data_IF_225478169528
#
_entry.id   IF_225478169528
#
_cell.length_a   1.000
_cell.length_b   1.000
_cell.length_c   1.000
_cell.angle_alpha   90.00
_cell.angle_beta   90.00
_cell.angle_gamma   90.00
#
_symmetry.space_group_name_H-M   'P 1'
#
loop_
_entity.id
_entity.type
_entity.pdbx_description
1 polymer ?
#
# COMPACT_ATOMS: atom_id res chain seq x y z
N UNK A 1 3.96 11.79 4.31
CA UNK A 1 3.92 12.18 3.26
C UNK A 1 4.60 13.58 3.34
N UNK A 2 5.54 14.02 2.31
CA UNK A 2 6.10 14.98 1.92
C UNK A 2 5.88 15.73 0.80
N UNK A 3 5.32 17.06 0.95
CA UNK A 3 4.67 17.86 -0.10
C UNK A 3 5.27 18.82 -0.25
N UNK A 4 6.50 19.47 0.75
CA UNK A 4 7.06 20.36 0.67
C UNK A 4 7.72 20.90 -0.67
N UNK A 5 7.79 22.04 -1.12
CA UNK A 5 8.35 22.69 -2.59
C UNK A 5 7.52 22.06 -3.94
N UNK A 6 6.63 20.67 -3.53
CA UNK A 6 5.78 20.43 -5.03
C UNK A 6 4.55 21.14 -5.01
N UNK A 7 4.27 21.38 -6.60
CA UNK A 7 3.29 22.42 -7.10
C UNK A 7 2.01 21.91 -6.58
N UNK A 8 0.89 22.40 -6.49
CA UNK A 8 -0.04 21.97 -6.45
C UNK A 8 -1.16 20.67 -7.19
N UNK A 9 -1.20 20.78 -8.10
CA UNK A 9 -1.72 19.88 -9.02
C UNK A 9 -0.73 18.28 -8.30
N UNK A 10 0.89 18.05 -8.51
CA UNK A 10 1.62 17.44 -7.77
C UNK A 10 1.16 17.07 -6.30
N UNK A 11 0.73 18.10 -5.59
CA UNK A 11 0.48 17.58 -4.11
C UNK A 11 -1.06 16.83 -3.98
N UNK A 12 -1.98 17.20 -4.52
CA UNK A 12 -3.18 16.74 -4.82
C UNK A 12 -3.14 15.37 -5.17
N UNK A 13 -2.25 15.39 -6.74
CA UNK A 13 -2.18 13.46 -6.82
C UNK A 13 -1.86 12.81 -5.73
N UNK A 14 -0.49 13.22 -5.02
CA UNK A 14 -0.36 12.35 -4.13
C UNK A 14 -0.73 12.21 -2.98
N UNK A 15 -1.18 13.34 -2.64
CA UNK A 15 -2.69 12.60 -1.34
C UNK A 15 -3.73 11.75 -1.76
N UNK A 16 -4.08 12.30 -2.95
CA UNK A 16 -4.95 11.09 -3.60
C UNK A 16 -4.52 9.66 -3.73
N UNK A 17 -3.11 9.67 -4.36
CA UNK A 17 -2.39 8.43 -4.24
C UNK A 17 -2.13 7.56 -2.74
N UNK A 18 -1.67 8.09 -2.53
CA UNK A 18 -1.19 7.68 -0.63
C UNK A 18 -2.83 7.22 0.29
N UNK A 19 -4.14 7.82 -0.40
CA UNK A 19 -5.28 7.61 0.46
C UNK A 19 -5.26 6.11 -0.51
N UNK A 20 -5.59 5.85 -1.56
CA UNK A 20 -5.24 5.13 -2.54
C UNK A 20 -4.54 3.57 -2.07
N UNK A 21 -3.36 4.00 -1.46
CA UNK A 21 -2.99 2.64 -1.12
C UNK A 21 -2.99 2.63 0.46
N UNK A 22 -3.37 3.39 0.91
CA UNK A 22 -3.60 3.36 2.82
C UNK A 22 -5.02 2.07 2.28
N UNK A 23 -5.70 2.40 1.30
CA UNK A 23 -7.16 2.03 1.18
C UNK A 23 -6.65 0.27 0.72
N UNK A 24 -5.84 0.31 -0.28
CA UNK A 24 -4.97 -1.10 -0.40
C UNK A 24 -4.77 -2.02 0.49
N UNK A 25 -4.02 -1.78 1.59
CA UNK A 25 -3.33 -2.13 2.28
C UNK A 25 -4.67 -2.18 3.52
N UNK A 26 -5.54 -1.55 4.20
CA UNK A 26 -6.58 -1.86 4.45
C UNK A 26 -7.28 -2.96 4.36
N UNK A 27 -7.44 -3.17 2.81
CA UNK A 27 -7.95 -4.25 2.78
C UNK A 27 -6.97 -5.45 2.53
N UNK A 28 -6.11 -5.62 2.38
CA UNK A 28 -5.18 -6.88 2.86
C UNK A 28 -4.35 -7.33 3.80
N UNK A 29 -3.91 -6.57 4.89
CA UNK A 29 -3.63 -6.41 6.53
C UNK A 29 -4.61 -6.43 7.72
N UNK A 30 -5.82 -6.14 7.22
CA UNK A 30 -6.50 -5.64 8.33
C UNK A 30 -6.47 -4.96 9.58
N UNK A 31 -4.83 -3.92 9.31
CA UNK A 31 -4.08 -3.39 10.77
C UNK A 31 -4.78 -2.14 10.95
N UNK A 32 -4.86 -1.95 12.21
CA UNK A 32 -5.59 -0.45 12.35
C UNK A 32 -4.78 0.80 11.95
N UNK A 33 -5.25 1.87 11.57
CA UNK A 33 -4.66 2.49 11.07
C UNK A 33 -3.93 3.81 11.88
N UNK A 34 -2.95 4.28 11.50
CA UNK A 34 -2.50 5.71 12.34
C UNK A 34 -2.78 6.79 11.58
N UNK A 35 -2.44 7.81 12.01
CA UNK A 35 -2.85 9.35 11.71
C UNK A 35 -1.50 9.17 10.63
N UNK A 36 -2.12 10.32 9.28
CA UNK A 36 -1.73 10.34 8.40
C UNK A 36 -1.32 12.07 8.43
N UNK A 37 -0.02 11.92 8.44
CA UNK A 37 1.17 13.00 8.31
C UNK A 37 1.11 13.96 7.23
N UNK A 38 0.89 15.23 6.73
CA UNK A 38 1.10 15.36 5.48
C UNK A 38 2.32 16.82 5.44
N UNK A 39 3.09 17.00 5.50
CA UNK A 39 4.40 17.87 5.63
C UNK A 39 4.00 18.61 4.45
N UNK A 40 3.47 19.88 4.32
CA UNK A 40 3.01 21.15 3.02
C UNK A 40 4.08 22.11 3.23
N UNK A 41 4.97 22.04 4.37
CA UNK A 41 6.06 22.84 3.73
C UNK A 41 5.61 24.69 4.61
N UNK A 42 6.44 26.14 5.29
CA UNK A 42 6.09 26.86 5.85
C UNK A 42 5.72 28.14 5.12
N UNK A 43 6.02 27.69 3.79
CA UNK A 43 6.06 28.83 2.58
C UNK A 43 6.97 29.80 2.53
N UNK A 44 8.62 29.15 3.25
CA UNK A 44 9.28 29.95 2.90
C UNK A 44 9.88 30.45 1.72
N UNK A 45 9.54 29.35 0.41
CA UNK A 45 9.78 29.67 -0.75
C UNK A 45 8.68 30.09 -1.62
N UNK A 46 7.32 30.72 -0.99
CA UNK A 46 5.85 31.46 -1.93
C UNK A 46 6.82 32.66 -2.03
N UNK A 47 5.14 33.17 -3.46
CA UNK A 47 5.27 34.53 -3.73
C UNK A 47 5.21 35.51 -2.52
N UNK A 48 4.76 34.96 -1.41
CA UNK A 48 4.48 36.12 -0.60
C UNK A 48 5.21 35.02 0.69
N UNK A 49 6.45 35.22 1.30
CA UNK A 49 7.13 34.68 2.36
C UNK A 49 6.09 34.24 3.25
N UNK A 50 6.25 32.51 3.83
CA UNK A 50 5.48 32.40 5.16
C UNK A 50 3.90 32.03 4.72
N UNK A 51 3.34 32.25 3.29
CA UNK A 51 1.64 31.96 2.86
C UNK A 51 2.46 30.86 2.16
N UNK A 52 2.00 29.45 2.83
CA UNK A 52 2.00 28.13 2.03
C UNK A 52 0.78 27.85 1.71
N UNK A 53 0.87 27.66 0.03
CA UNK A 53 -0.39 27.79 -0.59
C UNK A 53 -0.88 26.63 -0.37
N UNK A 54 -0.13 25.20 -0.55
CA UNK A 54 0.10 23.68 -0.60
C UNK A 54 -1.07 23.65 0.51
N UNK A 55 -1.15 24.39 1.66
CA UNK A 55 -1.43 23.81 3.22
C UNK A 55 -2.92 24.28 2.97
N UNK A 56 -3.70 25.29 2.47
CA UNK A 56 -5.06 25.51 2.81
C UNK A 56 -5.62 24.74 1.32
N UNK A 57 -5.07 24.61 0.59
CA UNK A 57 -5.63 23.92 -0.95
C UNK A 57 -6.18 21.90 -0.04
N UNK A 58 -4.74 21.53 0.41
CA UNK A 58 -4.52 19.95 0.79
C UNK A 58 -6.17 20.04 1.92
N UNK A 59 -6.24 20.61 2.42
CA UNK A 59 -6.78 20.93 3.42
C UNK A 59 -8.39 21.08 2.76
N UNK A 60 -8.96 21.79 2.03
CA UNK A 60 -9.69 22.26 1.36
C UNK A 60 -10.35 20.66 0.19
N UNK A 61 -9.42 20.40 -0.23
CA UNK A 61 -9.47 19.39 -1.24
C UNK A 61 -9.57 17.69 -0.17
N UNK A 62 -9.31 17.51 1.02
CA UNK A 62 -9.49 16.59 2.04
C UNK A 62 -11.10 16.62 2.11
N UNK A 63 -11.61 17.88 2.93
CA UNK A 63 -13.11 18.24 2.71
C UNK A 63 -14.00 17.75 1.64
N UNK A 64 -13.74 18.67 0.41
CA UNK A 64 -14.37 19.30 -0.73
C UNK A 64 -14.35 17.51 -1.78
N UNK A 65 -13.38 16.82 -1.61
CA UNK A 65 -13.69 16.19 -2.62
C UNK A 65 -13.52 14.70 -2.09
N UNK A 66 -13.90 14.51 -0.58
CA UNK A 66 -13.14 13.09 -0.34
C UNK A 66 -14.48 12.89 0.37
N UNK A 67 -15.71 11.76 0.56
CA UNK A 67 -17.19 11.64 0.93
C UNK A 67 -17.14 10.36 2.14
N UNK A 68 -17.29 9.66 3.50
CA UNK A 68 -17.06 11.18 4.31
C UNK A 68 -15.79 12.27 4.09
N UNK A 69 -16.28 13.31 4.72
CA UNK A 69 -15.29 14.09 4.66
C UNK A 69 -14.21 13.92 5.41
N UNK A 70 -13.17 13.76 4.85
CA UNK A 70 -11.40 14.10 6.07
C UNK A 70 -11.00 15.37 6.56
N UNK A 71 -11.29 14.76 8.05
CA UNK A 71 -11.23 16.36 8.48
C UNK A 71 -9.60 16.23 8.76
N UNK A 72 -9.13 17.14 8.79
CA UNK A 72 -7.61 17.26 8.99
C UNK A 72 -7.24 18.90 9.77
N UNK A 73 -6.26 18.61 10.52
CA UNK A 73 -5.99 20.08 11.39
C UNK A 73 -4.28 20.61 11.57
N UNK A 74 -4.09 21.68 11.21
CA UNK A 74 -2.64 21.63 11.44
C UNK A 74 -2.10 21.34 12.76
N UNK A 75 -0.86 20.86 12.12
CA UNK A 75 -0.07 20.37 14.09
C UNK A 75 0.63 21.70 14.97
N UNK A 76 -0.26 21.50 16.32
CA UNK A 76 0.22 22.47 17.07
C UNK A 76 1.70 22.46 17.40
N UNK A 77 2.27 24.41 16.90
CA UNK A 77 3.68 24.49 16.82
C UNK A 77 4.22 24.20 15.61
N UNK A 78 3.60 23.75 14.79
CA UNK A 78 4.05 23.55 13.36
C UNK A 78 3.46 23.70 12.27
N UNK A 79 3.20 24.85 11.47
CA UNK A 79 2.52 25.48 10.82
C UNK A 79 2.79 24.63 9.32
N UNK A 80 3.69 23.99 9.14
CA UNK A 80 4.16 23.70 7.63
C UNK A 80 3.47 21.68 7.98
N UNK A 81 2.81 21.46 8.71
CA UNK A 81 2.56 20.40 9.05
C UNK A 81 0.81 20.29 9.26
N UNK A 82 0.37 19.08 8.64
CA UNK A 82 -1.15 19.03 8.42
C UNK A 82 -1.65 17.43 9.13
N UNK A 83 -1.95 17.12 10.29
CA UNK A 83 -3.06 15.54 10.39
C UNK A 83 -3.74 15.49 9.96
N UNK A 84 -4.09 14.24 9.43
CA UNK A 84 -5.38 13.42 8.90
C UNK A 84 -5.52 12.45 9.83
N UNK A 85 -6.90 12.93 10.75
CA UNK A 85 -7.01 11.49 11.73
C UNK A 85 -7.33 10.23 11.37
N UNK A 86 -6.53 9.11 12.16
CA UNK A 86 -6.97 7.73 11.72
C UNK A 86 -8.34 7.59 11.82
N UNK A 87 -9.52 8.19 12.28
CA UNK A 87 -10.60 7.74 12.90
C UNK A 87 -11.15 8.75 11.36
N UNK A 88 -11.27 9.58 11.00
CA UNK A 88 -11.65 10.06 9.60
C UNK A 88 -11.30 9.32 8.91
N UNK A 89 -10.12 8.95 8.31
CA UNK A 89 -9.72 7.83 7.12
C UNK A 89 -10.29 6.42 7.37
N UNK A 90 -10.53 5.96 8.80
CA UNK A 90 -11.41 4.62 9.19
C UNK A 90 -13.13 4.96 7.96
N UNK A 91 -14.03 5.72 8.64
CA UNK A 91 -14.83 6.01 8.18
C UNK A 91 -15.19 6.30 6.71
N UNK A 92 -14.36 6.76 6.06
CA UNK A 92 -13.71 7.12 4.72
C UNK A 92 -14.10 5.77 4.15
N UNK A 93 -13.01 4.94 4.75
CA UNK A 93 -12.64 3.42 4.32
C UNK A 93 -13.77 2.32 4.19
N UNK A 94 -14.39 2.54 5.50
CA UNK A 94 -15.99 1.75 5.47
C UNK A 94 -16.81 2.17 4.51
N UNK A 95 -17.00 3.57 4.42
CA UNK A 95 -17.83 3.50 3.30
C UNK A 95 -17.51 3.46 2.14
N UNK A 96 -16.57 3.49 1.50
CA UNK A 96 -15.96 2.96 0.38
C UNK A 96 -16.02 1.19 0.04
N UNK A 97 -15.95 0.73 1.15
CA UNK A 97 -16.37 -0.29 1.53
C UNK A 97 -17.56 -0.85 0.82
N UNK A 98 -18.44 -0.52 1.97
CA UNK A 98 -19.82 -0.90 2.14
C UNK A 98 -20.61 0.10 0.48
N UNK A 99 -20.36 1.14 -0.27
CA UNK A 99 -20.44 1.17 -1.24
C UNK A 99 -20.14 0.56 -2.98
N UNK A 100 -18.83 -0.54 -2.44
CA UNK A 100 -18.59 -1.35 -3.52
C UNK A 100 -19.24 -2.71 -3.24
N UNK A 101 -20.05 -3.36 -2.05
CA UNK A 101 -20.59 -4.27 -1.43
C UNK A 101 -21.44 -4.73 -2.43
N UNK A 102 -22.33 -4.11 -2.89
CA UNK A 102 -22.80 -4.53 -4.09
C UNK A 102 -22.63 -5.35 -5.32
N UNK A 103 -21.68 -3.99 -6.05
CA UNK A 103 -20.86 -4.63 -7.06
C UNK A 103 -20.07 -6.07 -6.75
N UNK A 104 -19.58 -5.49 -5.88
CA UNK A 104 -18.67 -6.74 -6.06
C UNK A 104 -19.10 -8.14 -5.06
N UNK A 105 -20.71 -8.27 -4.74
CA UNK A 105 -21.36 -9.37 -4.13
C UNK A 105 -21.96 -9.62 -5.86
N UNK A 106 -22.17 -8.99 -6.73
CA UNK A 106 -22.83 -9.61 -8.06
C UNK A 106 -21.50 -9.53 -8.82
N UNK A 107 -20.55 -9.29 -8.88
CA UNK A 107 -19.28 -10.08 -9.48
C UNK A 107 -18.90 -11.34 -8.65
N UNK A 108 -19.17 -11.91 -7.70
CA UNK A 108 -18.93 -12.75 -7.12
C UNK A 108 -19.84 -13.82 -7.73
N UNK A 109 -21.27 -13.71 -7.50
CA UNK A 109 -22.17 -14.14 -8.15
C UNK A 109 -22.16 -14.90 -9.88
N UNK A 110 -21.28 -13.53 -10.71
CA UNK A 110 -21.23 -14.18 -12.04
C UNK A 110 -20.32 -14.97 -12.16
N UNK A 111 -19.12 -14.97 -11.34
CA UNK A 111 -17.96 -15.78 -11.21
C UNK A 111 -18.50 -17.49 -10.65
N UNK A 112 -19.12 -17.53 -9.80
CA UNK A 112 -20.27 -18.50 -9.59
C UNK A 112 -20.60 -19.55 -10.82
N UNK A 113 -21.66 -18.42 -11.40
CA UNK A 113 -22.39 -19.05 -12.45
C UNK A 113 -21.34 -19.19 -13.39
N UNK A 114 -20.51 -18.90 -13.43
CA UNK A 114 -19.65 -19.31 -14.94
C UNK A 114 -19.23 -20.79 -14.07
N UNK A 115 -18.17 -20.91 -13.28
CA UNK A 115 -17.66 -21.79 -12.97
C UNK A 115 -18.69 -22.80 -12.62
N UNK A 116 -19.97 -23.08 -12.29
CA UNK A 116 -21.44 -23.70 -12.12
C UNK A 116 -21.42 -24.83 -13.81
N UNK A 117 -21.85 -23.53 -14.54
CA UNK A 117 -21.49 -23.83 -16.09
C UNK A 117 -20.35 -24.87 -16.73
N UNK A 118 -19.30 -24.26 -16.28
CA UNK A 118 -17.56 -25.15 -16.62
C UNK A 118 -17.55 -26.22 -15.93
N UNK A 119 -18.24 -26.33 -15.27
CA UNK A 119 -18.33 -28.16 -14.35
C UNK A 119 -19.16 -28.65 -14.27
N UNK A 120 -20.76 -28.04 -15.02
CA UNK A 120 -21.52 -29.06 -15.57
C UNK A 120 -21.25 -30.03 -16.90
N UNK A 121 -20.28 -28.80 -17.89
CA UNK A 121 -19.64 -29.22 -19.06
C UNK A 121 -18.64 -30.04 -18.72
N UNK A 122 -17.75 -30.16 -17.98
CA UNK A 122 -16.69 -31.28 -18.10
C UNK A 122 -17.07 -32.19 -17.39
N UNK A 123 -18.47 -32.51 -16.53
CA UNK A 123 -19.19 -33.92 -15.97
C UNK A 123 -20.39 -34.20 -17.70
N UNK A 124 -20.74 -33.65 -18.07
CA UNK A 124 -21.12 -34.00 -19.16
C UNK A 124 -20.26 -34.62 -20.61
N UNK A 125 -19.12 -34.10 -20.62
CA UNK A 125 -18.03 -34.57 -21.68
C UNK A 125 -17.38 -35.98 -21.10
N UNK A 126 -17.65 -36.36 -19.57
CA UNK A 126 -17.37 -37.17 -19.16
C UNK A 126 -18.19 -38.34 -19.19
N UNK A 127 -19.11 -38.08 -18.75
CA UNK A 127 -20.60 -39.19 -19.22
C UNK A 127 -20.68 -39.82 -20.99
N UNK A 128 -20.29 -38.38 -21.77
CA UNK A 128 -20.34 -39.11 -23.19
C UNK A 128 -18.51 -39.89 -23.62
N UNK A 129 -17.99 -39.52 -22.92
CA UNK A 129 -16.87 -40.48 -23.01
C UNK A 129 -16.21 -41.13 -21.85
N UNK A 130 -17.12 -42.65 -21.42
CA UNK A 130 -16.75 -43.43 -20.64
C UNK A 130 -15.16 -43.46 -21.33
N UNK A 131 -14.10 -43.31 -20.32
CA UNK A 131 -12.94 -43.90 -20.27
C UNK A 131 -12.50 -44.78 -20.83
N UNK A 132 -11.88 -44.88 -22.28
CA UNK A 132 -11.70 -45.79 -23.45
C UNK A 132 -10.69 -46.58 -22.21
N UNK A 133 -11.11 -47.99 -21.85
CA UNK A 133 -10.19 -49.15 -21.30
C UNK A 133 -8.68 -49.35 -21.51
N UNK A 134 -8.37 -49.26 -20.29
CA UNK A 134 -7.06 -48.78 -20.35
C UNK A 134 -5.54 -49.47 -21.65
N UNK A 135 -4.70 -49.05 -21.61
CA UNK A 135 -3.43 -49.87 -21.80
C UNK A 135 -2.10 -48.87 -20.99
N UNK A 136 -2.25 -50.64 -20.24
CA UNK A 136 -1.36 -51.10 -19.08
C UNK A 136 -0.12 -50.37 -20.53
N UNK A 137 0.75 -49.23 -19.89
CA UNK A 137 2.77 -49.37 -20.33
C UNK A 137 2.80 -50.23 -19.33
N UNK A 138 3.62 -51.52 -19.55
CA UNK A 138 4.15 -51.83 -19.04
C UNK A 138 5.89 -51.57 -19.15
N UNK A 139 6.79 -51.61 -18.29
CA UNK A 139 7.91 -51.28 -18.06
C UNK A 139 8.48 -49.63 -18.04
N UNK A 140 9.48 -49.27 -17.41
CA UNK A 140 10.57 -50.05 -16.85
C UNK A 140 11.41 -49.41 -15.61
N UNK A 141 11.51 -50.47 -14.66
CA UNK A 141 12.87 -49.43 -13.75
C UNK A 141 13.79 -49.10 -14.32
N UNK A 142 14.38 -47.80 -13.47
CA UNK A 142 15.72 -47.80 -13.37
C UNK A 142 16.12 -46.26 -12.23
N UNK A 143 17.23 -47.13 -11.37
CA UNK A 143 17.28 -46.83 -9.82
C UNK A 143 18.20 -45.28 -10.21
N UNK A 144 18.24 -45.14 -9.19
CA UNK A 144 19.05 -43.60 -8.51
C UNK A 144 20.94 -43.47 -8.90
N UNK A 145 21.19 -42.43 -9.07
CA UNK A 145 22.51 -42.28 -9.06
C UNK A 145 22.82 -40.97 -8.13
N UNK A 146 23.38 -41.15 -6.95
CA UNK A 146 24.25 -40.36 -6.63
C UNK A 146 25.19 -39.36 -7.17
N UNK A 147 24.74 -37.92 -6.82
CA UNK A 147 25.97 -36.77 -7.00
C UNK A 147 25.92 -35.87 -6.15
N UNK A 148 26.67 -35.71 -5.20
CA UNK A 148 26.89 -34.88 -4.17
C UNK A 148 28.73 -35.09 -4.57
N UNK A 149 29.35 -34.21 -4.35
CA UNK A 149 29.45 -32.89 -4.21
C UNK A 149 30.61 -31.82 -4.89
N UNK A 150 30.21 -30.35 -4.90
CA UNK A 150 32.01 -29.48 -5.18
C UNK A 150 31.80 -28.07 -4.31
N UNK A 151 32.33 -28.11 -3.06
CA UNK A 151 32.87 -26.90 -2.09
C UNK A 151 33.68 -26.64 -3.20
N UNK A 152 33.78 -25.46 -3.04
CA UNK A 152 34.59 -24.44 -2.54
C UNK A 152 34.61 -22.97 -2.52
N UNK A 153 34.11 -21.87 -1.56
CA UNK A 153 35.48 -20.84 -1.40
C UNK A 153 35.31 -20.07 -2.18
N UNK A 154 35.57 -18.35 -1.61
CA UNK A 154 35.67 -17.68 -0.31
C UNK A 154 35.73 -16.25 -0.06
N UNK A 155 35.35 -15.94 1.23
CA UNK A 155 35.30 -14.86 1.57
C UNK A 155 36.28 -13.55 0.55
N UNK A 156 35.81 -12.42 0.57
CA UNK A 156 36.31 -10.82 1.68
C UNK A 156 35.30 -10.11 2.07
N UNK A 157 35.18 -10.09 3.34
CA UNK A 157 36.04 -9.08 4.25
C UNK A 157 36.46 -7.67 3.20
N UNK A 158 35.95 -6.82 3.91
CA UNK A 158 36.58 -5.29 4.18
C UNK A 158 36.31 -4.55 5.17
N UNK A 159 36.75 -4.45 6.12
CA UNK A 159 36.10 -3.58 7.65
C UNK A 159 36.53 -2.26 7.35
N UNK A 160 36.48 -0.92 8.16
CA UNK A 160 37.33 -0.18 8.71
C UNK A 160 36.20 1.02 7.98
N UNK A 161 36.16 2.08 8.46
CA UNK A 161 36.83 2.86 9.89
C UNK A 161 35.98 3.75 10.20
N UNK A 162 35.50 4.16 11.50
CA UNK A 162 35.98 4.87 12.50
C UNK A 162 35.84 6.06 12.82
N UNK A 163 35.82 6.42 14.25
CA UNK A 163 35.66 8.02 14.78
C UNK A 163 34.58 9.44 14.11
N UNK A 164 33.67 9.37 15.12
CA UNK A 164 34.08 10.33 16.08
C UNK A 164 34.29 11.71 16.49
N UNK A 165 33.52 12.45 16.82
CA UNK A 165 33.76 13.38 17.11
C UNK A 165 32.69 14.00 18.32
N UNK A 166 33.18 14.20 19.87
CA UNK A 166 32.68 14.64 20.82
C UNK A 166 32.80 16.45 20.78
N UNK A 167 31.62 17.01 21.63
CA UNK A 167 31.90 18.50 22.33
C UNK A 167 30.20 18.80 22.67
N UNK A 168 29.73 19.06 23.29
CA UNK A 168 31.01 20.23 24.44
C UNK A 168 29.97 21.69 24.58
N UNK A 169 29.41 21.72 25.41
CA UNK A 169 28.67 22.82 25.13
C UNK A 169 27.84 23.43 26.03
N UNK A 170 28.08 23.80 27.31
CA UNK A 170 27.56 23.59 29.09
C UNK A 170 27.86 25.77 28.46
N UNK A 171 26.59 26.25 28.91
CA UNK A 171 26.21 27.79 29.51
C UNK A 171 24.87 28.05 29.37
N UNK A 172 24.57 28.25 30.65
CA UNK A 172 24.97 28.74 31.68
C UNK A 172 24.83 30.68 31.14
N UNK A 173 23.54 31.00 31.97
CA UNK A 173 23.54 32.78 32.79
C UNK A 173 23.49 33.71 31.77
N UNK A 174 22.31 35.04 32.16
CA UNK A 174 22.15 34.82 33.82
C UNK A 174 21.01 35.00 33.73
#
# INVERSE_FOLDING_TARGET
>A
MDLHGHSLPLAHAAVRCALVEVWRFSQREGTALGDLTIITGMGRGSLHAFQPIIRPEVQRMLTDEFYPPLDSATEVGNTGRVVVSAKTIEAWLDHNVEAKRPVMARLAAALQKKASVAAAAAEELRIVMPSGRGVRAAGTRASPESGRPRRRRSMAQAEAGAAGVEGGGKGSQP
#
